data_IF_468443499532
#
_entry.id   IF_468443499532
#
_cell.length_a   1.000
_cell.length_b   1.000
_cell.length_c   1.000
_cell.angle_alpha   90.00
_cell.angle_beta   90.00
_cell.angle_gamma   90.00
#
_symmetry.space_group_name_H-M   'P 1'
#
loop_
_entity.id
_entity.type
_entity.pdbx_description
1 polymer ?
#
# COMPACT_ATOMS: atom_id res chain seq x y z
N UNK A 1 11.80 -0.90 -7.16
CA UNK A 1 11.03 0.55 -7.27
C UNK A 1 9.55 -0.46 -7.33
N UNK A 2 8.60 0.19 -5.94
CA UNK A 2 7.11 -0.32 -6.19
C UNK A 2 6.20 0.59 -7.27
N UNK A 3 5.68 -0.14 -8.20
CA UNK A 3 4.99 0.86 -8.86
C UNK A 3 3.72 0.90 -8.44
N UNK A 4 2.91 2.37 -8.16
CA UNK A 4 1.78 2.06 -7.70
C UNK A 4 1.08 2.37 -9.40
N UNK A 5 -0.29 1.76 -9.17
CA UNK A 5 -1.65 1.67 -9.82
C UNK A 5 -2.37 2.63 -9.39
N UNK A 6 -3.38 3.29 -10.77
CA UNK A 6 -4.63 4.25 -10.77
C UNK A 6 -5.67 2.84 -10.52
N UNK A 7 -6.84 2.69 -9.80
CA UNK A 7 -8.11 2.48 -9.92
C UNK A 7 -8.82 2.57 -10.96
N UNK A 8 -9.68 2.39 -11.33
CA UNK A 8 -11.03 2.42 -11.91
C UNK A 8 -11.37 3.68 -11.31
N UNK A 9 -11.48 4.05 -10.14
CA UNK A 9 -11.95 5.20 -9.16
C UNK A 9 -10.98 6.14 -9.52
N UNK A 10 -9.73 6.46 -9.90
CA UNK A 10 -8.89 7.24 -9.63
C UNK A 10 -8.11 7.21 -8.73
N UNK A 11 -7.78 6.38 -7.72
CA UNK A 11 -7.23 6.10 -6.14
C UNK A 11 -6.00 5.00 -6.70
N UNK A 12 -4.62 6.40 -6.40
CA UNK A 12 -3.37 5.31 -6.25
C UNK A 12 -3.34 4.22 -5.32
N UNK A 13 -3.14 3.61 -5.81
CA UNK A 13 -2.57 1.98 -4.98
C UNK A 13 -1.31 1.40 -4.97
N UNK A 14 -0.91 1.31 -3.97
CA UNK A 14 0.57 0.56 -3.93
C UNK A 14 0.23 -1.18 -3.30
N UNK A 15 0.45 -1.54 -4.60
CA UNK A 15 0.09 -3.26 -4.27
C UNK A 15 1.59 -3.47 -3.60
N UNK A 16 1.58 -4.67 -2.76
CA UNK A 16 2.61 -5.07 -2.02
C UNK A 16 3.00 -6.29 -2.34
N UNK A 17 3.59 -6.74 -2.37
CA UNK A 17 4.14 -8.38 -1.94
C UNK A 17 4.54 -8.68 -0.78
N UNK A 18 4.77 -10.03 -0.65
CA UNK A 18 5.18 -10.88 0.48
C UNK A 18 6.69 -9.94 1.06
N UNK A 19 8.13 -9.71 0.48
CA UNK A 19 8.64 -9.42 1.10
C UNK A 19 8.75 -8.03 1.53
N UNK A 20 7.70 -6.91 0.15
CA UNK A 20 7.29 -5.77 0.45
C UNK A 20 7.03 -5.47 1.95
N UNK A 21 5.95 -6.10 2.02
CA UNK A 21 5.27 -6.40 3.53
C UNK A 21 5.51 -6.98 5.12
N UNK A 22 7.34 -7.98 4.57
CA UNK A 22 8.49 -8.33 5.72
C UNK A 22 8.84 -7.10 6.09
N UNK A 23 9.55 -6.39 5.05
CA UNK A 23 10.42 -4.99 5.40
C UNK A 23 9.29 -3.62 5.97
N UNK A 24 8.19 -3.71 5.70
CA UNK A 24 7.14 -2.69 6.16
C UNK A 24 6.68 -3.09 7.23
N UNK A 25 6.70 -3.17 8.13
CA UNK A 25 5.89 -3.62 9.48
C UNK A 25 4.68 -3.40 9.62
N UNK A 26 3.65 -2.08 9.06
CA UNK A 26 2.49 -1.62 9.12
C UNK A 26 1.68 -2.41 8.17
N UNK A 27 2.64 -2.76 7.08
CA UNK A 27 1.84 -3.32 5.82
C UNK A 27 1.42 -4.82 6.49
N UNK A 28 1.99 -5.55 7.51
CA UNK A 28 1.77 -7.07 7.95
C UNK A 28 0.04 -6.93 8.33
N UNK A 29 -0.39 -5.75 8.73
CA UNK A 29 -1.99 -6.15 9.24
C UNK A 29 -3.08 -5.36 8.14
N UNK A 30 -3.81 -5.79 8.26
CA UNK A 30 -4.87 -4.79 7.67
C UNK A 30 -5.60 -3.81 8.55
N UNK A 31 -5.90 -2.64 8.05
CA UNK A 31 -6.00 -1.16 9.03
C UNK A 31 -7.65 -1.66 9.41
N UNK A 32 -8.85 -2.39 8.13
CA UNK A 32 -9.72 -2.27 8.73
C UNK A 32 -10.41 -3.77 8.68
N UNK A 33 -10.09 -5.22 9.12
CA UNK A 33 -9.85 -6.23 9.63
C UNK A 33 -9.33 -6.33 10.62
N UNK A 34 -8.03 -6.30 10.42
CA UNK A 34 -7.46 -6.58 11.61
C UNK A 34 -5.97 -7.78 11.48
N UNK A 35 -7.02 -7.97 10.33
CA UNK A 35 -6.23 -9.84 9.59
C UNK A 35 -4.66 -9.43 9.32
N UNK A 36 -3.81 -10.33 9.35
CA UNK A 36 -2.36 -10.38 9.18
C UNK A 36 -2.31 -10.62 7.69
N UNK A 37 -1.96 -9.99 7.05
CA UNK A 37 -0.96 -9.91 5.30
C UNK A 37 0.16 -10.46 5.33
N UNK A 38 0.43 -11.58 4.67
CA UNK A 38 1.31 -12.64 4.12
C UNK A 38 1.80 -12.67 3.26
N UNK A 39 0.79 -12.45 2.05
CA UNK A 39 1.17 -12.66 1.20
C UNK A 39 1.19 -11.49 -0.06
N UNK A 40 -0.19 -10.95 -0.13
CA UNK A 40 -0.04 -9.62 -0.65
C UNK A 40 -1.34 -8.68 -0.27
N UNK A 41 -1.16 -7.73 -0.54
CA UNK A 41 -2.20 -6.63 0.26
C UNK A 41 -1.67 -5.29 -0.34
N UNK A 42 -2.58 -4.36 -0.46
CA UNK A 42 -2.73 -2.85 -1.22
C UNK A 42 -3.12 -1.73 -0.06
N UNK A 43 -2.11 -0.91 -0.42
CA UNK A 43 -1.91 0.42 0.37
C UNK A 43 -2.68 1.37 -0.44
N UNK A 44 -3.81 2.19 0.37
CA UNK A 44 -4.09 3.27 -0.74
C UNK A 44 -4.04 4.48 -0.32
N UNK A 45 -2.84 5.39 -1.11
CA UNK A 45 -2.35 6.90 -0.48
C UNK A 45 -3.37 7.71 -0.12
N UNK A 46 -4.32 7.70 -0.46
CA UNK A 46 -5.71 8.62 -0.62
C UNK A 46 -6.33 8.55 0.98
N UNK A 47 -5.90 7.55 1.49
CA UNK A 47 -6.72 7.33 2.93
C UNK A 47 -6.04 7.00 3.75
N UNK A 48 -4.39 6.88 3.49
CA UNK A 48 -3.26 6.48 4.14
C UNK A 48 -3.71 5.08 5.10
N UNK A 49 -4.59 4.08 4.67
CA UNK A 49 -4.90 2.58 5.11
C UNK A 49 -4.37 1.44 3.48
N UNK A 50 -4.01 0.20 4.83
CA UNK A 50 -3.31 -0.77 4.39
C UNK A 50 -4.50 -1.83 4.34
N UNK A 51 -4.67 -2.57 3.50
CA UNK A 51 -6.28 -3.48 3.04
C UNK A 51 -5.67 -5.28 2.47
N UNK A 52 -5.99 -5.90 2.98
CA UNK A 52 -6.24 -7.44 2.79
C UNK A 52 -6.39 -7.65 1.82
N UNK A 53 -6.35 -8.35 0.89
CA UNK A 53 -7.13 -8.44 -0.76
C UNK A 53 -9.07 -7.94 -0.42
N UNK A 54 -9.42 -8.58 0.16
CA UNK A 54 -10.89 -8.82 0.82
C UNK A 54 -11.29 -7.95 1.02
N UNK A 55 -10.77 -7.15 1.78
CA UNK A 55 -11.10 -5.70 2.25
C UNK A 55 -11.02 -4.42 1.41
N UNK A 56 -9.97 -4.81 0.44
CA UNK A 56 -9.64 -4.11 -0.76
C UNK A 56 -11.19 -4.18 -1.75
N UNK A 57 -11.13 -5.06 -2.03
CA UNK A 57 -12.06 -5.20 -2.76
C UNK A 57 -13.47 -4.45 -2.28
N UNK A 58 -13.78 -5.05 -1.12
CA UNK A 58 -15.21 -4.05 -0.58
C UNK A 58 -14.86 -2.57 -0.56
N UNK A 59 -13.80 -2.08 -0.04
CA UNK A 59 -13.78 -1.04 -0.04
C UNK A 59 -13.64 -0.13 -1.97
N UNK A 60 -13.12 -0.83 -2.56
CA UNK A 60 -12.98 -0.42 -4.17
C UNK A 60 -14.31 -0.94 -4.40
N UNK A 61 -15.24 -1.99 -4.27
CA UNK A 61 -16.31 -2.03 -4.22
C UNK A 61 -17.56 -0.58 -4.29
N UNK A 62 -16.83 -0.07 -2.94
CA UNK A 62 -18.20 0.92 -1.71
C UNK A 62 -17.50 2.27 -2.05
N UNK A 63 -16.60 2.56 -2.47
CA UNK A 63 -15.66 4.08 -2.23
C UNK A 63 -16.42 4.30 -3.81
N UNK A 64 -16.22 5.74 -3.33
CA UNK A 64 -16.73 6.95 -4.14
C UNK A 64 -15.75 7.19 -5.55
N UNK A 65 -16.04 7.80 -6.60
CA UNK A 65 -15.17 7.97 -7.79
C UNK A 65 -14.08 9.00 -6.87
N UNK A 66 -13.02 8.91 -6.71
CA UNK A 66 -11.67 10.23 -6.73
C UNK A 66 -11.93 11.72 -7.18
N UNK A 67 -12.47 12.57 -6.50
CA UNK A 67 -12.89 14.19 -6.53
C UNK A 67 -10.80 14.73 -7.03
N UNK A 68 -10.96 15.38 -7.87
CA UNK A 68 -9.40 15.84 -7.79
C UNK A 68 -9.10 16.55 -6.73
N UNK A 69 -9.63 16.87 -6.18
CA UNK A 69 -9.39 18.07 -4.56
C UNK A 69 -9.31 16.90 -3.89
N UNK A 70 -9.70 15.75 -3.81
CA UNK A 70 -10.12 15.05 -2.64
C UNK A 70 -8.29 14.44 -1.95
N UNK A 71 -7.41 14.78 -2.31
CA UNK A 71 -5.84 14.11 -1.69
C UNK A 71 -4.71 14.76 -1.88
N UNK A 72 -4.08 16.70 -1.47
CA UNK A 72 -2.90 16.37 -1.85
C UNK A 72 -1.94 16.06 -1.31
N UNK A 73 -2.22 14.64 -0.21
CA UNK A 73 -1.48 14.00 0.84
C UNK A 73 -1.50 12.47 0.23
N UNK A 74 -2.11 12.49 -0.86
CA UNK A 74 -1.72 10.93 -1.18
C UNK A 74 -0.21 10.55 -1.76
N UNK A 75 0.17 11.82 -2.90
CA UNK A 75 1.72 11.35 -3.51
C UNK A 75 2.69 11.44 -2.29
N UNK A 76 2.37 12.06 -1.12
CA UNK A 76 3.08 12.31 -0.01
C UNK A 76 3.39 10.99 1.13
N UNK A 77 1.90 10.20 1.12
CA UNK A 77 1.83 9.25 1.90
C UNK A 77 2.55 7.93 0.93
N UNK A 78 2.70 7.46 -0.49
CA UNK A 78 2.89 6.89 -1.42
C UNK A 78 4.47 6.56 -1.29
N UNK A 79 4.95 8.27 -1.72
CA UNK A 79 6.40 8.56 -1.70
C UNK A 79 7.11 7.62 -0.42
N UNK A 80 6.23 8.06 0.94
CA UNK A 80 6.61 8.24 2.13
C UNK A 80 6.61 6.16 2.09
N UNK A 81 5.80 5.52 1.66
CA UNK A 81 6.05 4.11 1.86
C UNK A 81 6.92 3.72 0.75
N UNK A 82 7.09 3.87 -0.07
CA UNK A 82 8.15 3.54 -1.57
C UNK A 82 9.73 3.65 -0.77
N UNK A 83 9.69 4.92 -0.30
CA UNK A 83 11.13 5.00 0.59
C UNK A 83 11.09 4.04 1.50
N UNK A 84 10.56 3.75 2.47
CA UNK A 84 10.81 2.83 3.21
C UNK A 84 10.67 1.31 3.18
N UNK A 85 10.16 1.12 1.91
CA UNK A 85 10.19 -0.23 1.32
C UNK A 85 11.25 -0.42 0.63
N UNK A 86 11.80 0.50 -0.40
CA UNK A 86 13.03 0.75 -1.41
C UNK A 86 14.74 0.64 -0.09
N UNK A 87 14.23 1.14 1.08
CA UNK A 87 15.13 1.31 2.21
C UNK A 87 15.94 -0.72 2.55
N UNK A 88 14.25 -0.37 3.19
CA UNK A 88 14.23 -2.11 4.02
C UNK A 88 14.43 -3.11 2.77
N UNK A 89 13.96 -3.11 1.64
CA UNK A 89 14.66 -3.96 0.35
C UNK A 89 16.16 -3.79 0.09
N UNK A 90 17.17 -2.60 0.74
CA UNK A 90 18.23 -2.85 0.24
C UNK A 90 19.02 -2.99 1.45
N UNK A 91 18.24 -3.15 2.52
CA UNK A 91 19.12 -3.35 4.06
C UNK A 91 19.34 -5.37 3.29
N UNK A 92 18.21 -5.96 3.63
CA UNK A 92 18.32 -7.42 2.80
C UNK A 92 19.46 -7.97 2.05
N UNK A 93 19.60 -6.86 0.93
CA UNK A 93 20.26 -7.31 -0.45
C UNK A 93 21.77 -6.65 0.40
N UNK A 94 22.44 -5.87 0.99
CA UNK A 94 23.62 -5.58 1.73
C UNK A 94 23.77 -6.77 2.80
N UNK A 95 23.02 -7.45 3.30
CA UNK A 95 23.60 -8.32 4.57
C UNK A 95 23.35 -10.24 3.63
N UNK A 96 23.05 -9.97 2.61
CA UNK A 96 23.48 -11.17 1.94
C UNK A 96 24.61 -11.37 0.63
N UNK A 97 26.05 -10.81 1.30
CA UNK A 97 27.17 -10.38 0.71
C UNK A 97 28.09 -10.89 1.54
#
# INVERSE_FOLDING_TARGET
MTTTFENSKGYKVLPLSADEIKVWPRAKTCDRCGRKISSNGFYVGAVNLMYCPDCYEEWHATAPEKQELQCPRENSHLAKANEYIAEGLSDIKSTKK
#
